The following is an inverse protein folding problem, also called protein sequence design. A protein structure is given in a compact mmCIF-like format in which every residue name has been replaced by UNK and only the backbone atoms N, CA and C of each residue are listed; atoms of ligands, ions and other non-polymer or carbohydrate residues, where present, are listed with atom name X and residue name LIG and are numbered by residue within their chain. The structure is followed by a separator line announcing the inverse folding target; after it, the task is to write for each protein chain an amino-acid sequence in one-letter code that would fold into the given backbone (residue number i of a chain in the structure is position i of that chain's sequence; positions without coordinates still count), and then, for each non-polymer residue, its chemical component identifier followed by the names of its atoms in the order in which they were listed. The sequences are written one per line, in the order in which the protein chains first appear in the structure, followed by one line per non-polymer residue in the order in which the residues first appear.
data_IF_708697017503
#
_entry.id   IF_708697017503
#
_cell.length_a   1.000
_cell.length_b   1.000
_cell.length_c   1.000
_cell.angle_alpha   90.00
_cell.angle_beta   90.00
_cell.angle_gamma   90.00
#
_symmetry.space_group_name_H-M   'P 1'
#
loop_
_entity.id
_entity.type
_entity.pdbx_description
1 polymer ?
#
# COMPACT_ATOMS: atom_id res chain seq x y z
N UNK A 1 9.63 3.40 -13.10
CA UNK A 1 8.20 2.83 -12.02
C UNK A 1 7.06 2.79 -13.02
N UNK A 2 6.83 0.92 -13.16
CA UNK A 2 5.95 1.21 -13.87
C UNK A 2 4.58 0.98 -13.21
N UNK A 3 3.41 1.69 -13.94
CA UNK A 3 1.86 1.62 -13.60
C UNK A 3 1.19 0.80 -14.24
N UNK A 4 0.47 -0.05 -12.47
CA UNK A 4 -0.36 -1.28 -12.48
C UNK A 4 -1.59 -1.02 -12.35
N UNK A 5 -2.43 -1.09 -13.65
CA UNK A 5 -4.06 -0.60 -13.55
C UNK A 5 -4.53 -1.60 -12.71
N UNK A 6 -4.90 -1.62 -11.26
CA UNK A 6 -5.42 -2.77 -10.13
C UNK A 6 -4.98 -2.36 -8.86
N UNK A 7 -6.00 -2.04 -8.22
CA UNK A 7 -6.35 -1.37 -6.94
C UNK A 7 -5.64 -2.66 -5.81
N UNK A 8 -4.81 -2.23 -4.59
CA UNK A 8 -4.87 -2.94 -3.69
C UNK A 8 -6.11 -3.16 -2.52
N UNK A 9 -6.61 -4.81 -2.56
CA UNK A 9 -7.85 -5.23 -1.84
C UNK A 9 -7.93 -5.81 -0.75
N UNK A 10 -9.07 -6.54 0.23
CA UNK A 10 -8.90 -7.50 0.90
C UNK A 10 -8.90 -8.92 -0.01
N UNK A 11 -8.80 -9.77 0.57
CA UNK A 11 -8.65 -11.61 0.12
C UNK A 11 -10.32 -11.39 -0.53
N UNK A 12 -11.21 -10.96 0.37
CA UNK A 12 -12.62 -10.73 -0.22
C UNK A 12 -13.18 -10.42 -1.51
N UNK A 13 -12.35 -8.85 -1.45
CA UNK A 13 -12.60 -7.92 -2.84
C UNK A 13 -11.79 -8.36 -4.00
N UNK A 14 -10.36 -8.86 -3.58
CA UNK A 14 -9.98 -9.40 -4.88
C UNK A 14 -10.28 -10.66 -5.64
N UNK A 15 -11.17 -11.55 -4.59
CA UNK A 15 -11.43 -12.65 -4.68
C UNK A 15 -13.07 -12.54 -5.71
N UNK A 16 -14.36 -11.61 -5.13
CA UNK A 16 -15.43 -10.57 -5.89
C UNK A 16 -15.02 -9.70 -7.00
N UNK A 17 -13.67 -9.32 -7.35
CA UNK A 17 -13.46 -8.26 -8.58
C UNK A 17 -11.86 -8.86 -8.59
N UNK A 18 -11.40 -9.89 -9.56
CA UNK A 18 -9.87 -10.15 -9.47
C UNK A 18 -9.41 -8.89 -10.91
N UNK A 19 -9.97 -8.54 -11.76
CA UNK A 19 -9.85 -7.41 -12.67
C UNK A 19 -9.31 -6.56 -11.93
N UNK A 20 -10.24 -5.85 -11.15
CA UNK A 20 -9.86 -4.49 -10.46
C UNK A 20 -8.80 -4.89 -9.17
N UNK A 21 -9.05 -5.57 -8.45
CA UNK A 21 -8.52 -5.47 -6.92
C UNK A 21 -7.62 -6.99 -6.58
N UNK A 22 -6.58 -6.81 -6.07
CA UNK A 22 -5.65 -7.77 -5.86
C UNK A 22 -5.41 -7.71 -4.39
N UNK A 23 -4.92 -8.46 -3.86
CA UNK A 23 -3.96 -8.53 -3.07
C UNK A 23 -2.29 -8.12 -2.85
N UNK A 24 -2.01 -7.50 -2.03
CA UNK A 24 -0.50 -7.45 -2.31
C UNK A 24 0.42 -8.63 -2.56
N UNK A 25 0.37 -9.75 -1.72
CA UNK A 25 0.65 -11.00 -2.14
C UNK A 25 0.54 -11.70 -3.52
N UNK A 26 -0.74 -11.13 -3.84
CA UNK A 26 -1.23 -11.42 -5.31
C UNK A 26 -0.65 -10.99 -6.16
N UNK A 27 -0.40 -9.21 -6.27
CA UNK A 27 0.57 -8.89 -6.92
C UNK A 27 1.73 -8.91 -7.09
N UNK A 28 2.34 -9.28 -5.92
CA UNK A 28 4.27 -9.53 -5.76
C UNK A 28 4.14 -10.85 -6.55
N UNK A 29 3.18 -12.01 -6.35
CA UNK A 29 3.06 -13.48 -7.33
C UNK A 29 3.41 -12.86 -8.86
N UNK A 30 1.89 -12.07 -9.13
CA UNK A 30 1.79 -11.76 -10.50
C UNK A 30 3.15 -11.02 -11.10
N UNK A 31 4.13 -10.26 -10.55
CA UNK A 31 5.26 -9.05 -10.82
C UNK A 31 6.13 -10.17 -10.76
N UNK A 32 6.29 -11.35 -10.29
CA UNK A 32 7.59 -12.19 -9.64
C UNK A 32 8.39 -11.48 -8.97
N UNK A 33 7.58 -11.41 -7.69
CA UNK A 33 8.35 -10.46 -6.67
C UNK A 33 7.70 -11.52 -5.46
N UNK A 34 7.26 -12.71 -5.40
CA UNK A 34 7.23 -13.46 -4.48
C UNK A 34 8.37 -13.89 -3.58
N UNK A 35 8.95 -13.59 -2.44
CA UNK A 35 9.74 -13.81 -1.40
C UNK A 35 10.47 -12.75 -1.84
N UNK A 36 10.77 -12.09 -2.60
CA UNK A 36 11.97 -11.09 -2.42
C UNK A 36 11.55 -9.72 -1.68
N UNK A 37 12.84 -9.15 -1.05
CA UNK A 37 12.81 -7.72 -0.41
C UNK A 37 12.74 -6.93 -1.10
N UNK A 38 11.25 -5.99 -1.00
CA UNK A 38 10.86 -4.84 -2.18
C UNK A 38 11.68 -3.56 -1.45
N UNK A 39 12.53 -2.91 -1.92
CA UNK A 39 13.67 -1.73 -1.43
C UNK A 39 12.57 -0.66 -1.49
N UNK A 40 11.61 -0.43 -2.06
CA UNK A 40 10.78 0.91 -2.20
C UNK A 40 9.33 0.51 -2.78
N UNK A 41 7.99 0.61 -2.05
CA UNK A 41 6.81 0.36 -2.42
C UNK A 41 6.21 1.58 -2.51
N UNK A 42 5.63 2.21 -3.33
CA UNK A 42 5.08 3.05 -3.84
C UNK A 42 3.89 2.83 -4.32
N UNK A 43 2.46 3.30 -3.41
CA UNK A 43 1.56 3.57 -3.48
C UNK A 43 0.60 4.54 -3.93
N UNK A 44 -0.51 4.53 -3.86
CA UNK A 44 -1.42 5.99 -4.29
C UNK A 44 -2.46 5.38 -3.35
N UNK A 45 -2.85 5.94 -2.42
CA UNK A 45 -3.86 5.67 -1.72
C UNK A 45 -5.00 6.83 -1.32
N UNK A 46 -6.21 6.35 -2.15
CA UNK A 46 -7.23 6.97 -2.89
C UNK A 46 -8.44 6.15 -1.50
N UNK A 47 -8.45 6.43 -0.48
CA UNK A 47 -9.08 5.64 0.56
C UNK A 47 -9.16 4.15 1.17
N UNK A 48 -9.08 3.41 -0.01
CA UNK A 48 -9.35 1.76 0.55
C UNK A 48 -8.06 1.26 1.03
N UNK A 49 -7.21 1.89 1.33
CA UNK A 49 -5.70 1.54 1.37
C UNK A 49 -5.85 1.32 2.52
N UNK A 50 -6.58 2.56 3.48
CA UNK A 50 -6.39 2.26 4.76
C UNK A 50 -6.94 0.83 6.01
N UNK A 51 -7.69 0.25 4.85
CA UNK A 51 -7.92 -1.51 5.58
C UNK A 51 -7.27 -2.18 5.27
N UNK A 52 -6.05 -2.28 4.20
CA UNK A 52 -5.07 -3.48 3.79
C UNK A 52 -3.48 -3.05 4.18
N UNK A 53 -3.36 -2.04 4.42
CA UNK A 53 -1.81 -1.36 4.82
C UNK A 53 -1.22 -2.63 6.31
N UNK A 54 -2.19 -3.34 7.26
CA UNK A 54 -1.87 -4.43 7.80
C UNK A 54 -1.24 -5.81 7.06
N UNK A 55 -1.86 -5.59 5.92
CA UNK A 55 -1.50 -7.04 4.71
C UNK A 55 0.04 -6.54 4.64
N UNK A 56 0.01 -5.41 4.34
CA UNK A 56 1.53 -4.68 3.88
C UNK A 56 2.97 -5.02 4.85
N UNK A 57 2.53 -5.01 6.10
CA UNK A 57 3.74 -5.50 7.47
C UNK A 57 3.67 -7.04 7.24
N UNK A 58 3.30 -7.84 6.73
CA UNK A 58 3.37 -8.78 6.15
C UNK A 58 4.66 -9.35 5.53
N UNK A 59 5.41 -8.32 4.37
CA UNK A 59 6.01 -8.43 3.30
C UNK A 59 6.90 -7.95 3.81
N UNK A 60 8.32 -8.75 3.23
CA UNK A 60 9.64 -7.63 3.77
C UNK A 60 10.06 -6.21 2.63
N UNK A 61 9.16 -5.42 3.28
CA UNK A 61 9.26 -3.93 2.26
C UNK A 61 10.09 -2.77 3.25
N UNK A 62 11.00 -2.28 2.70
CA UNK A 62 12.07 -1.52 3.41
C UNK A 62 11.85 0.05 3.30
N UNK A 63 10.97 0.63 2.58
CA UNK A 63 10.28 1.74 2.08
C UNK A 63 9.08 1.81 2.01
N UNK A 64 8.07 2.45 2.33
CA UNK A 64 6.43 2.63 2.01
C UNK A 64 6.50 4.27 1.72
N UNK A 65 6.44 4.06 0.17
CA UNK A 65 6.15 5.65 -0.38
C UNK A 65 4.45 5.79 -0.89
N UNK A 66 3.71 6.61 0.28
CA UNK A 66 2.48 6.80 0.05
C UNK A 66 1.87 8.12 -0.03
N UNK A 67 1.18 7.66 -1.18
CA UNK A 67 0.11 9.50 -1.27
C UNK A 67 -0.83 9.08 -0.42
N UNK A 68 -1.13 9.86 0.76
CA UNK A 68 -2.83 9.91 1.17
C UNK A 68 -3.30 10.73 1.07
N UNK A 69 -4.84 9.98 0.36
CA UNK A 69 -5.71 11.21 -0.14
C UNK A 69 -6.76 11.31 1.17
N UNK A 70 -7.52 11.92 1.75
CA UNK A 70 -8.89 12.24 2.45
C UNK A 70 -8.60 11.26 3.75
N UNK A 71 -6.94 11.66 4.29
CA UNK A 71 -7.01 11.01 5.57
C UNK A 71 -8.20 11.10 6.81
N UNK A 72 -8.49 10.17 7.04
CA UNK A 72 -10.03 10.06 8.11
C UNK A 72 -9.19 9.85 9.41
N UNK A 73 -9.89 10.04 10.12
CA UNK A 73 -9.67 9.88 11.36
C UNK A 73 -10.68 9.00 12.28
N UNK A 74 -10.65 7.42 12.87
CA UNK A 74 -9.19 7.08 13.06
C UNK A 74 -8.28 6.36 12.63
N UNK A 75 -8.71 6.12 10.78
CA UNK A 75 -7.86 5.06 10.45
C UNK A 75 -6.27 5.91 10.06
N UNK A 76 -6.28 7.01 9.50
CA UNK A 76 -5.06 7.84 9.06
C UNK A 76 -4.28 7.79 10.48
N UNK A 77 -4.81 7.76 11.44
CA UNK A 77 -3.86 7.95 13.21
C UNK A 77 -3.04 6.50 13.13
N UNK A 78 -4.21 5.09 13.10
CA UNK A 78 -3.87 4.15 13.02
C UNK A 78 -3.01 3.37 12.33
N UNK A 79 -3.16 4.22 11.39
CA UNK A 79 -1.82 3.73 9.96
C UNK A 79 -0.59 3.88 10.49
N UNK A 80 -0.38 5.52 10.45
CA UNK A 80 0.95 6.30 11.31
C UNK A 80 1.52 5.51 12.23
N UNK A 81 0.92 5.27 13.52
CA UNK A 81 0.84 4.36 14.52
C UNK A 81 1.61 2.57 14.40
N UNK A 82 0.63 2.05 13.54
CA UNK A 82 0.76 0.61 13.15
C UNK A 82 2.28 0.82 12.54
N UNK A 83 2.58 1.40 11.81
CA UNK A 83 3.75 1.80 11.00
C UNK A 83 5.30 2.20 11.97
N UNK A 84 4.87 3.19 12.92
CA UNK A 84 6.13 3.72 13.69
C UNK A 84 6.26 1.93 14.18
N UNK A 85 5.12 1.31 14.78
CA UNK A 85 5.32 0.45 16.09
C UNK A 85 6.16 -0.84 15.64
N UNK A 86 6.08 -0.81 13.83
CA UNK A 86 6.73 -1.89 12.92
C UNK A 86 8.32 -1.24 12.92
N UNK A 87 8.29 -0.53 13.08
CA UNK A 87 9.78 0.10 13.13
C UNK A 87 10.41 0.85 11.91
N UNK A 88 8.84 1.47 11.56
CA UNK A 88 9.47 2.50 10.36
C UNK A 88 9.65 4.04 10.81
N UNK A 89 10.20 4.73 10.40
CA UNK A 89 10.91 5.89 10.10
C UNK A 89 9.80 6.86 9.49
N UNK A 90 8.90 7.80 10.11
CA UNK A 90 8.17 8.51 9.27
C UNK A 90 8.57 9.33 9.01
N UNK A 91 8.27 9.90 7.75
CA UNK A 91 8.57 11.45 7.44
C UNK A 91 7.69 12.15 6.05
N UNK A 92 7.35 13.24 5.95
CA UNK A 92 6.45 13.62 5.29
C UNK A 92 7.94 14.25 3.65
N UNK A 93 7.08 14.01 2.66
CA UNK A 93 8.20 15.11 1.20
C UNK A 93 6.79 15.44 0.46
N UNK A 94 7.29 16.37 -0.23
CA UNK A 94 6.56 17.11 -1.14
C UNK A 94 5.15 16.41 -1.72
N UNK A 95 3.91 17.17 -2.28
CA UNK A 95 3.02 16.29 -2.58
C UNK A 95 3.59 16.36 -4.26
N UNK A 96 3.19 15.43 -4.75
CA UNK A 96 3.20 14.92 -5.89
C UNK A 96 2.43 15.47 -6.91
N UNK A 97 2.84 16.24 -8.18
CA UNK A 97 2.81 17.98 -8.53
C UNK A 97 2.41 16.97 -10.03
N UNK A 98 2.30 15.88 -10.37
CA UNK A 98 1.96 15.34 -11.69
C UNK A 98 0.21 15.30 -11.85
N UNK A 99 -0.42 15.33 -10.95
CA UNK A 99 -2.21 15.32 -11.04
C UNK A 99 -2.82 16.27 -10.57
N UNK A 100 -2.22 17.27 -11.20
CA UNK A 100 -3.36 18.19 -11.63
C UNK A 100 -4.68 18.47 -12.33
#
# INVERSE_FOLDING_TARGET
AEFHHWGLGSKKEAARNPKRFKTLEQTMEVLGHTGRTIDIFKIDCEWCEWFTYKDWLKQDLRQILVETHNAPIPNAKDFFFDLHDAGYVIFSKEANYQNG
#
